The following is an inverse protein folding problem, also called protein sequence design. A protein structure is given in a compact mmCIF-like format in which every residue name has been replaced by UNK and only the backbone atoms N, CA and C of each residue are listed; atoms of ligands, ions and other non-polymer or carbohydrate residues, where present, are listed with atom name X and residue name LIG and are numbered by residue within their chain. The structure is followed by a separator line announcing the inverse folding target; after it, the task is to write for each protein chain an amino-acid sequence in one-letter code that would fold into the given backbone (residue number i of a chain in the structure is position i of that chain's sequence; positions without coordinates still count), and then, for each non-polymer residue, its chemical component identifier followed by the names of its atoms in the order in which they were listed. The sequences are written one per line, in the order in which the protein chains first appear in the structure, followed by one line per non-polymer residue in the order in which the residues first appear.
data_IF_149131119232
#
_entry.id   IF_149131119232
#
_cell.length_a   1.000
_cell.length_b   1.000
_cell.length_c   1.000
_cell.angle_alpha   90.00
_cell.angle_beta   90.00
_cell.angle_gamma   90.00
#
_symmetry.space_group_name_H-M   'P 1'
#
loop_
_entity.id
_entity.type
_entity.pdbx_description
1 polymer ?
#
# COMPACT_ATOMS: atom_id res chain seq x y z
N UNK A 1 -20.51 -3.61 -13.77
CA UNK A 1 -20.45 -3.28 -12.44
C UNK A 1 -18.59 -2.95 -13.01
N UNK A 2 -18.01 -1.80 -12.90
CA UNK A 2 -16.57 -1.85 -13.16
C UNK A 2 -16.07 -2.04 -11.81
N UNK A 3 -14.98 -3.49 -12.19
CA UNK A 3 -14.28 -4.19 -10.80
C UNK A 3 -12.73 -3.25 -11.26
N UNK A 4 -13.14 -2.39 -10.05
CA UNK A 4 -11.59 -1.44 -9.78
C UNK A 4 -10.94 -2.21 -9.33
N UNK A 5 -9.54 -2.20 -9.79
CA UNK A 5 -8.27 -2.63 -8.86
C UNK A 5 -8.48 -2.78 -7.56
N UNK A 6 -8.32 -4.17 -7.45
CA UNK A 6 -8.04 -4.54 -5.96
C UNK A 6 -6.95 -5.31 -5.60
N UNK A 7 -6.10 -5.00 -4.44
CA UNK A 7 -4.88 -6.32 -3.50
C UNK A 7 -5.30 -7.36 -3.30
N UNK A 8 -4.32 -8.43 -3.59
CA UNK A 8 -4.97 -9.83 -2.74
C UNK A 8 -4.92 -9.54 -1.67
N UNK A 9 -6.01 -10.67 -1.09
CA UNK A 9 -5.95 -10.86 0.36
C UNK A 9 -5.01 -11.80 1.02
N UNK A 10 -4.60 -12.47 0.32
CA UNK A 10 -3.19 -13.15 1.05
C UNK A 10 -2.26 -12.35 0.54
N UNK A 11 -1.75 -11.71 -0.17
CA UNK A 11 -0.69 -10.35 -0.19
C UNK A 11 -0.78 -9.31 1.03
N UNK A 12 -2.41 -8.52 1.39
CA UNK A 12 -2.46 -8.11 2.38
C UNK A 12 -2.09 -9.03 4.13
N UNK A 13 -3.09 -10.37 3.75
CA UNK A 13 -2.42 -11.12 5.31
C UNK A 13 -1.00 -11.33 5.48
N UNK A 14 -0.38 -11.72 4.22
CA UNK A 14 0.93 -12.14 4.23
C UNK A 14 1.79 -10.75 5.07
N UNK A 15 1.20 -9.80 4.18
CA UNK A 15 2.18 -8.52 5.23
C UNK A 15 1.77 -8.02 6.38
N UNK A 16 0.78 -8.40 6.96
CA UNK A 16 0.11 -8.40 8.44
C UNK A 16 0.83 -9.44 9.06
N UNK A 17 1.24 -10.51 8.60
CA UNK A 17 1.68 -11.48 9.29
C UNK A 17 3.20 -11.25 9.49
N UNK A 18 3.59 -11.11 8.35
CA UNK A 18 5.20 -10.48 8.35
C UNK A 18 5.34 -9.44 9.41
N UNK A 19 4.80 -8.61 9.13
CA UNK A 19 4.78 -7.23 10.18
C UNK A 19 4.52 -7.74 11.84
N UNK A 20 3.55 -8.65 12.17
CA UNK A 20 3.34 -9.07 13.71
C UNK A 20 4.62 -9.99 14.04
N UNK A 21 4.84 -10.51 12.82
CA UNK A 21 6.60 -11.60 13.41
C UNK A 21 7.61 -10.78 13.37
N UNK A 22 7.67 -9.49 13.03
CA UNK A 22 8.95 -8.64 13.03
C UNK A 22 8.84 -8.34 15.02
N UNK A 23 7.68 -8.23 15.55
CA UNK A 23 7.83 -7.40 16.94
C UNK A 23 7.71 -9.28 17.86
N UNK A 24 7.58 -10.11 17.34
CA UNK A 24 7.45 -11.31 18.39
C UNK A 24 8.73 -11.64 18.26
N UNK A 25 9.79 -11.43 17.87
CA UNK A 25 11.18 -11.96 18.04
C UNK A 25 12.00 -12.90 16.97
N UNK A 26 11.02 -13.06 16.46
CA UNK A 26 11.27 -14.37 15.19
C UNK A 26 12.25 -13.34 14.05
N UNK A 27 13.14 -13.29 14.25
CA UNK A 27 14.07 -12.21 12.96
C UNK A 27 13.99 -13.39 11.49
N UNK A 28 12.89 -12.82 10.49
CA UNK A 28 13.48 -13.95 9.52
C UNK A 28 13.22 -12.23 8.36
N UNK A 29 15.06 -12.84 7.65
CA UNK A 29 15.18 -11.70 7.20
C UNK A 29 15.03 -11.47 5.89
N UNK A 30 13.79 -10.84 5.14
CA UNK A 30 13.06 -10.27 4.28
C UNK A 30 12.35 -9.10 4.22
N UNK A 31 12.21 -8.55 2.88
CA UNK A 31 11.53 -7.10 2.61
C UNK A 31 11.49 -6.26 2.82
N UNK A 32 11.74 -4.74 2.54
CA UNK A 32 12.32 -3.75 2.90
C UNK A 32 11.36 -3.01 3.65
N UNK A 33 11.33 -3.45 5.03
CA UNK A 33 10.84 -2.66 6.41
C UNK A 33 11.34 -1.45 6.79
N UNK A 34 11.01 -0.62 6.34
CA UNK A 34 11.40 1.23 6.63
C UNK A 34 10.75 1.27 7.99
N UNK A 35 11.73 0.47 9.24
CA UNK A 35 11.39 1.14 10.63
C UNK A 35 11.76 2.30 10.68
N UNK A 36 10.81 3.15 11.62
CA UNK A 36 10.55 4.34 12.41
C UNK A 36 11.02 3.76 14.14
N UNK A 37 11.91 4.76 14.74
CA UNK A 37 12.26 4.10 15.70
C UNK A 37 10.96 3.96 16.79
N UNK A 38 9.89 4.29 16.82
CA UNK A 38 9.36 4.14 17.49
C UNK A 38 8.25 3.26 17.69
N UNK A 39 8.54 2.29 17.08
CA UNK A 39 7.67 0.77 16.95
C UNK A 39 6.52 1.29 15.81
N UNK A 40 7.06 1.92 15.07
CA UNK A 40 6.22 1.88 13.48
C UNK A 40 6.85 1.20 12.88
N UNK A 41 5.95 0.39 11.67
CA UNK A 41 6.54 -0.45 10.91
C UNK A 41 5.65 -0.29 9.62
N UNK A 42 5.83 -0.35 8.43
CA UNK A 42 5.68 -0.04 6.97
C UNK A 42 6.09 -1.47 5.91
N UNK A 43 4.97 -2.57 5.97
CA UNK A 43 5.48 -3.67 5.61
C UNK A 43 4.51 -3.43 3.75
N UNK A 44 5.55 -3.59 2.99
CA UNK A 44 5.10 -4.09 1.73
C UNK A 44 4.55 -4.72 1.68
N UNK A 45 2.83 -5.08 1.01
CA UNK A 45 1.99 -5.74 0.71
C UNK A 45 2.01 -6.39 -0.63
N UNK A 46 1.72 -5.62 -1.57
CA UNK A 46 1.57 -5.58 -3.20
C UNK A 46 1.68 -4.27 -3.76
N UNK A 47 2.07 -5.28 -5.31
CA UNK A 47 2.18 -3.67 -6.17
C UNK A 47 1.15 -4.10 -7.33
N UNK A 48 0.46 -3.51 -7.45
CA UNK A 48 -0.46 -3.80 -8.83
C UNK A 48 -0.37 -2.85 -10.17
N UNK A 49 -0.65 -3.32 -11.08
CA UNK A 49 -0.61 -2.45 -12.48
C UNK A 49 -2.19 -1.62 -12.54
N UNK A 50 -1.94 -0.95 -13.11
CA UNK A 50 -3.45 0.01 -13.68
C UNK A 50 -3.28 1.21 -14.09
N UNK A 51 -4.16 1.42 -15.14
CA UNK A 51 -4.27 3.11 -15.81
C UNK A 51 -4.65 4.28 -15.35
N UNK A 52 -4.03 5.22 -15.00
CA UNK A 52 -4.68 6.58 -14.53
C UNK A 52 -5.32 6.92 -15.59
N UNK A 53 -6.69 7.32 -15.17
CA UNK A 53 -7.91 7.49 -15.82
C UNK A 53 -8.39 8.47 -14.87
N UNK A 54 -9.19 10.07 -16.18
CA UNK A 54 -9.88 11.26 -15.27
C UNK A 54 -9.09 11.84 -14.20
N UNK A 55 -7.88 11.93 -14.53
CA UNK A 55 -6.78 13.08 -13.36
C UNK A 55 -7.26 11.90 -11.73
N UNK A 56 -7.38 10.76 -12.37
CA UNK A 56 -7.56 9.87 -10.73
C UNK A 56 -7.01 8.36 -10.62
N UNK A 57 -7.03 7.82 -9.99
CA UNK A 57 -6.54 6.10 -9.68
C UNK A 57 -7.84 5.90 -8.45
N UNK A 58 -8.92 5.11 -9.16
CA UNK A 58 -9.48 4.48 -7.86
C UNK A 58 -8.60 2.86 -7.28
N UNK A 59 -8.89 2.39 -6.11
CA UNK A 59 -8.09 1.40 -5.58
C UNK A 59 -9.42 0.77 -4.53
N UNK A 60 -9.56 -0.29 -4.66
CA UNK A 60 -10.34 -1.01 -2.92
C UNK A 60 -9.12 -1.06 -1.93
N UNK A 61 -8.91 -0.43 -1.16
CA UNK A 61 -7.79 -0.56 -0.19
C UNK A 61 -8.68 -1.50 1.04
N UNK A 62 -7.48 -2.31 1.43
CA UNK A 62 -7.95 -3.47 2.82
C UNK A 62 -8.63 -2.17 4.14
N UNK A 63 -8.54 -3.37 5.15
CA UNK A 63 -8.92 -3.19 6.47
C UNK A 63 -10.20 -2.48 6.93
N UNK A 64 -11.61 -2.53 5.83
CA UNK A 64 -12.68 -1.77 5.79
C UNK A 64 -12.37 -0.20 5.35
N UNK A 65 -11.64 0.30 4.88
CA UNK A 65 -11.22 1.43 4.17
C UNK A 65 -11.96 1.42 3.12
N UNK A 66 -12.43 0.37 2.24
CA UNK A 66 -13.25 0.14 1.01
C UNK A 66 -12.35 1.29 -0.13
N UNK A 67 -13.45 1.69 -1.07
CA UNK A 67 -13.12 2.44 -2.14
C UNK A 67 -12.59 3.44 -2.25
N UNK A 68 -11.28 3.90 -2.72
CA UNK A 68 -10.32 5.59 -2.45
C UNK A 68 -10.26 5.63 -3.45
N UNK A 69 -10.50 6.59 -4.51
CA UNK A 69 -10.05 7.78 -5.32
C UNK A 69 -8.60 8.73 -4.95
N UNK A 70 -7.64 8.48 -6.08
CA UNK A 70 -6.74 9.44 -5.64
C UNK A 70 -5.92 9.93 -6.61
N UNK A 71 -6.28 11.73 -6.69
CA UNK A 71 -5.97 12.54 -7.62
C UNK A 71 -4.48 12.51 -7.93
N UNK A 72 -4.10 11.95 -9.62
CA UNK A 72 -2.80 12.27 -9.69
C UNK A 72 -2.88 13.51 -11.24
N UNK A 73 -1.92 14.37 -10.84
CA UNK A 73 -1.63 15.23 -12.40
C UNK A 73 -1.98 14.45 -13.95
N UNK A 74 -2.74 16.35 -14.16
CA UNK A 74 -3.68 15.12 -15.51
C UNK A 74 -2.39 14.61 -16.74
N UNK A 75 -1.12 15.50 -16.02
CA UNK A 75 -0.01 15.20 -17.20
C UNK A 75 0.13 13.55 -17.23
N UNK A 76 -0.33 12.74 -16.04
CA UNK A 76 -0.08 11.22 -16.38
C UNK A 76 -1.24 10.25 -16.72
N UNK A 77 -2.14 11.16 -17.05
CA UNK A 77 -3.68 10.11 -17.95
C UNK A 77 -3.34 9.48 -18.76
N UNK A 78 -3.69 8.14 -18.74
CA UNK A 78 -3.41 7.40 -19.75
C UNK A 78 -2.69 6.18 -19.79
N UNK A 79 -1.48 6.75 -18.45
CA UNK A 79 -0.14 6.16 -18.66
C UNK A 79 -0.52 4.93 -17.29
N UNK A 80 0.15 3.82 -17.73
CA UNK A 80 0.15 2.60 -16.81
C UNK A 80 1.15 3.46 -15.57
N UNK A 81 0.10 3.13 -14.66
CA UNK A 81 0.68 3.46 -13.49
C UNK A 81 1.03 2.01 -12.47
N UNK A 82 1.83 1.84 -11.57
CA UNK A 82 1.75 0.92 -10.36
C UNK A 82 1.74 1.19 -9.15
N UNK A 83 0.63 1.02 -8.30
CA UNK A 83 0.26 1.25 -6.75
C UNK A 83 0.74 0.14 -6.01
N UNK A 84 1.75 0.54 -5.48
CA UNK A 84 1.94 -0.30 -4.13
C UNK A 84 1.69 0.01 -2.88
N UNK A 85 0.79 -0.67 -2.30
CA UNK A 85 0.25 -1.21 -0.82
C UNK A 85 1.00 -1.33 0.20
N UNK A 86 1.44 -0.66 1.35
CA UNK A 86 1.67 -1.03 2.52
C UNK A 86 1.27 -1.50 3.90
N UNK A 87 1.24 -2.02 4.75
CA UNK A 87 0.13 -2.02 5.13
C UNK A 87 1.48 -1.59 6.98
N UNK A 88 0.42 -0.45 7.21
CA UNK A 88 1.38 -0.10 8.69
C UNK A 88 0.82 -0.98 9.74
N UNK A 89 1.62 -1.10 11.24
CA UNK A 89 1.51 -1.66 12.22
C UNK A 89 2.15 -0.51 12.95
N UNK A 90 1.68 -0.30 14.20
CA UNK A 90 1.99 -0.05 15.69
C UNK A 90 2.32 -1.21 16.40
N UNK A 91 3.60 -1.48 17.17
CA UNK A 91 3.99 -2.71 17.89
C UNK A 91 2.83 -4.06 17.17
N UNK A 92 3.17 -3.99 16.10
CA UNK A 92 2.84 -5.14 15.45
C UNK A 92 0.66 -5.91 15.06
N UNK A 93 0.23 -4.32 15.28
CA UNK A 93 -1.23 -4.45 15.12
C UNK A 93 -1.00 -3.10 14.13
N UNK A 94 -2.24 -3.71 13.29
CA UNK A 94 -2.69 -2.93 12.15
C UNK A 94 -3.12 -1.95 12.13
N UNK A 95 -2.82 -0.55 11.89
CA UNK A 95 -3.46 0.27 12.29
C UNK A 95 -3.27 1.48 11.16
N UNK A 96 -3.23 1.18 9.78
CA UNK A 96 -2.95 2.00 8.60
C UNK A 96 -2.53 1.70 7.55
N UNK A 97 -2.87 2.35 5.98
CA UNK A 97 -2.48 1.34 4.90
C UNK A 97 -1.78 2.48 4.10
N UNK A 98 -0.69 2.61 3.65
CA UNK A 98 -0.09 3.70 2.95
C UNK A 98 0.13 3.26 1.43
N UNK A 99 -0.44 3.45 0.42
CA UNK A 99 -0.40 3.52 -1.11
C UNK A 99 0.39 4.39 -1.39
N UNK A 100 1.17 4.05 -2.96
CA UNK A 100 2.17 4.63 -3.74
C UNK A 100 2.23 4.54 -5.10
N UNK A 101 1.84 5.10 -5.66
CA UNK A 101 1.65 5.30 -6.93
C UNK A 101 2.82 5.76 -7.44
N UNK A 102 3.36 4.55 -8.73
CA UNK A 102 4.28 5.11 -9.40
C UNK A 102 4.21 5.08 -11.35
N UNK A 103 5.03 5.82 -11.87
CA UNK A 103 5.34 5.58 -13.27
C UNK A 103 6.40 6.01 -13.92
N UNK A 104 6.69 4.73 -14.62
CA UNK A 104 8.04 4.16 -14.53
C UNK A 104 8.88 3.92 -13.76
N UNK A 105 8.20 3.36 -12.62
CA UNK A 105 9.35 3.63 -11.56
C UNK A 105 9.62 4.50 -10.49
N UNK A 106 9.22 5.78 -10.90
CA UNK A 106 9.55 6.72 -10.23
C UNK A 106 7.31 7.29 -9.40
N UNK A 107 7.99 7.46 -8.04
CA UNK A 107 6.47 7.67 -6.94
C UNK A 107 6.44 9.16 -7.41
N UNK A 108 5.18 8.93 -7.88
CA UNK A 108 4.08 10.53 -8.25
C UNK A 108 3.57 10.51 -7.36
N UNK A 109 2.56 10.09 -6.42
CA UNK A 109 2.18 10.02 -4.62
C UNK A 109 2.53 9.03 -3.81
N UNK A 110 2.24 9.47 -2.46
CA UNK A 110 2.35 8.35 -1.44
C UNK A 110 0.85 9.42 -0.47
N UNK A 111 0.55 8.11 -0.40
CA UNK A 111 -0.90 8.45 0.85
C UNK A 111 -0.98 7.95 1.87
N UNK A 112 -1.07 8.55 2.74
CA UNK A 112 -1.47 7.46 4.39
C UNK A 112 -2.78 7.39 4.40
N UNK A 113 -3.67 6.22 4.91
CA UNK A 113 -5.04 5.91 5.63
C UNK A 113 -4.66 5.69 6.42
N UNK A 114 -5.15 6.04 7.72
CA UNK A 114 -4.68 5.69 9.05
C UNK A 114 -3.64 5.98 9.92
N UNK A 115 -3.00 5.36 10.48
CA UNK A 115 -1.81 5.53 11.40
C UNK A 115 -0.56 4.88 10.77
N UNK A 116 0.42 5.55 10.09
CA UNK A 116 1.74 5.20 9.41
C UNK A 116 2.56 6.65 10.28
#
# INVERSE_FOLDING_TARGET
MANDPSFSEDAVNNAIASASQHYSGFRQKSSASISSDDGHLATLAECIELVINDGKVCLVLPLGIGKICIPIPVSYDGKVAQACLSICTIWGIPTGVKVTVSVAGVTIISKVFGKC
#
